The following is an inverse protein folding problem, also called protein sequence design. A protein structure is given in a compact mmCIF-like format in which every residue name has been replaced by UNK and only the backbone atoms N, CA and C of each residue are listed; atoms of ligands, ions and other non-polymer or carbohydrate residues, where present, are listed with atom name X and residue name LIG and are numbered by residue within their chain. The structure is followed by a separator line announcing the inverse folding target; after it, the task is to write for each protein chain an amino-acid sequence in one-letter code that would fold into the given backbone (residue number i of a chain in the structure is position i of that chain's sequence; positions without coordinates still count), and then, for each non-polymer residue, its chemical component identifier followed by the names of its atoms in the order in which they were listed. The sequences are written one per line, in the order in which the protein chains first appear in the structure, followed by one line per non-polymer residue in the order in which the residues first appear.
data_IF_558180722947
#
_entry.id   IF_558180722947
#
_cell.length_a   1.000
_cell.length_b   1.000
_cell.length_c   1.000
_cell.angle_alpha   90.00
_cell.angle_beta   90.00
_cell.angle_gamma   90.00
#
_symmetry.space_group_name_H-M   'P 1'
#
loop_
_entity.id
_entity.type
_entity.pdbx_description
1 polymer ?
#
# COMPACT_ATOMS: atom_id res chain seq x y z
N UNK A 1 -1.89 -12.16 4.04
CA UNK A 1 -0.87 -11.23 3.60
C UNK A 1 -0.19 -11.79 2.33
N UNK A 2 -0.12 -11.21 0.64
CA UNK A 2 0.89 -12.14 0.28
C UNK A 2 1.77 -11.01 -0.57
N UNK A 3 2.85 -11.37 -0.56
CA UNK A 3 4.23 -10.09 -1.13
C UNK A 3 4.73 -10.46 -2.49
N UNK A 4 4.33 -9.55 -3.43
CA UNK A 4 5.06 -9.86 -4.89
C UNK A 4 6.14 -8.50 -5.07
N UNK A 5 7.08 -8.70 -6.30
CA UNK A 5 7.97 -7.64 -6.74
C UNK A 5 7.71 -7.59 -7.70
N UNK A 6 7.61 -6.41 -8.38
CA UNK A 6 7.23 -5.38 -9.36
C UNK A 6 8.39 -4.93 -9.65
N UNK A 7 8.61 -4.78 -11.39
CA UNK A 7 9.38 -4.53 -12.38
C UNK A 7 9.43 -2.99 -12.43
N UNK A 8 8.38 -2.34 -11.73
CA UNK A 8 7.89 -1.08 -12.20
C UNK A 8 8.08 -0.26 -11.34
N UNK A 9 8.20 1.66 -11.72
CA UNK A 9 8.51 2.05 -10.61
C UNK A 9 8.03 2.83 -9.31
N UNK A 10 7.08 1.73 -9.11
CA UNK A 10 6.39 1.81 -7.72
C UNK A 10 6.93 1.03 -6.72
N UNK A 11 7.16 1.98 -5.54
CA UNK A 11 8.11 1.49 -4.63
C UNK A 11 7.40 0.42 -3.78
N UNK A 12 5.98 1.23 -3.04
CA UNK A 12 5.20 0.40 -2.06
C UNK A 12 3.48 0.54 -2.68
N UNK A 13 2.86 -0.52 -3.03
CA UNK A 13 1.75 -0.26 -3.24
C UNK A 13 0.96 -1.48 -2.15
N UNK A 14 -0.26 -0.74 -1.47
CA UNK A 14 -1.25 -1.70 -0.54
C UNK A 14 -2.37 -1.55 -0.98
N UNK A 15 -3.36 -2.58 -1.72
CA UNK A 15 -4.49 -2.71 -2.19
C UNK A 15 -5.41 -3.45 -1.09
N UNK A 16 -6.96 -2.61 -0.83
CA UNK A 16 -7.59 -3.13 0.28
C UNK A 16 -8.74 -3.80 -0.96
N UNK A 17 -8.76 -5.36 -0.68
CA UNK A 17 -10.23 -6.02 -2.22
C UNK A 17 -10.93 -6.26 -0.75
N UNK A 18 -12.21 -6.22 -1.29
CA UNK A 18 -13.10 -7.05 -0.80
C UNK A 18 -13.28 -8.44 -1.20
N UNK A 19 -14.57 -8.90 -0.43
CA UNK A 19 -14.87 -10.63 -0.32
C UNK A 19 -15.26 -10.44 -1.97
N UNK A 20 -14.48 -11.64 -2.62
CA UNK A 20 -15.32 -12.08 -3.58
C UNK A 20 -15.51 -13.78 -3.95
N UNK A 21 -15.89 -14.10 -5.05
CA UNK A 21 -16.52 -15.50 -5.30
C UNK A 21 -15.05 -17.01 -4.71
N UNK A 22 -13.91 -16.37 -4.89
CA UNK A 22 -12.76 -16.63 -4.50
C UNK A 22 -12.39 -16.76 -3.04
N UNK A 23 -12.52 -15.98 -2.48
CA UNK A 23 -12.66 -15.23 -1.24
C UNK A 23 -13.41 -14.80 -0.22
N UNK A 24 -14.17 -15.03 0.92
CA UNK A 24 -15.36 -14.62 1.24
C UNK A 24 -14.72 -13.62 2.58
N UNK A 25 -13.64 -13.20 2.71
CA UNK A 25 -12.99 -12.06 3.57
C UNK A 25 -12.53 -10.98 2.84
N UNK A 26 -12.24 -9.71 3.83
CA UNK A 26 -10.88 -9.08 3.31
C UNK A 26 -9.89 -9.28 3.21
N UNK A 27 -9.06 -8.92 2.59
CA UNK A 27 -7.63 -8.48 2.27
C UNK A 27 -7.11 -7.72 2.10
N UNK A 28 -5.82 -7.59 2.71
CA UNK A 28 -4.51 -6.67 1.74
C UNK A 28 -3.66 -7.25 1.34
N UNK A 29 -3.61 -6.91 0.24
CA UNK A 29 -2.50 -7.03 -0.85
C UNK A 29 -1.44 -5.83 -1.03
N UNK A 30 0.26 -6.33 -0.83
CA UNK A 30 1.27 -5.75 -0.88
C UNK A 30 2.07 -6.25 -1.71
N UNK A 31 2.50 -5.20 -2.53
CA UNK A 31 3.56 -5.04 -3.61
C UNK A 31 4.51 -3.71 -3.43
N UNK A 32 5.68 -4.82 -3.83
CA UNK A 32 6.97 -4.04 -3.39
C UNK A 32 7.76 -3.83 -4.76
N UNK A 33 8.59 -2.66 -5.12
CA UNK A 33 9.53 -2.84 -6.07
C UNK A 33 11.00 -2.82 -5.75
N UNK A 34 11.60 -3.21 -6.80
CA UNK A 34 12.91 -3.46 -6.74
C UNK A 34 13.58 -1.58 -6.59
N UNK A 35 14.68 -1.66 -5.72
CA UNK A 35 15.40 -0.65 -5.43
C UNK A 35 16.71 -0.65 -5.60
N UNK A 36 17.33 0.13 -6.47
CA UNK A 36 18.66 -0.51 -6.39
C UNK A 36 19.32 0.21 -5.42
N UNK A 37 20.49 -1.18 -5.37
CA UNK A 37 21.27 -0.93 -3.93
C UNK A 37 21.86 0.08 -3.61
N UNK A 38 21.91 1.47 -4.15
CA UNK A 38 22.91 2.30 -3.86
C UNK A 38 21.75 3.51 -3.50
N UNK A 39 20.70 3.31 -3.51
CA UNK A 39 19.74 3.76 -3.07
C UNK A 39 19.03 3.29 -1.51
N UNK A 40 19.47 2.26 -1.32
CA UNK A 40 19.15 1.39 0.02
C UNK A 40 19.24 1.65 1.28
N UNK A 41 20.11 2.73 1.48
CA UNK A 41 19.80 3.58 2.80
C UNK A 41 18.64 4.50 3.21
N UNK A 42 18.65 5.15 1.55
CA UNK A 42 17.73 6.31 1.79
C UNK A 42 16.23 5.64 1.93
N UNK A 43 15.86 4.78 1.28
CA UNK A 43 14.98 4.16 0.94
C UNK A 43 14.33 3.16 1.93
N UNK A 44 15.19 2.71 2.99
CA UNK A 44 14.69 2.39 4.04
C UNK A 44 13.95 3.43 5.44
N UNK A 45 15.16 4.84 5.10
CA UNK A 45 14.88 5.96 5.87
C UNK A 45 13.50 5.82 5.42
N UNK A 46 13.35 6.65 4.31
CA UNK A 46 11.99 7.05 3.89
C UNK A 46 10.76 5.94 4.09
N UNK A 47 10.87 4.32 4.31
CA UNK A 47 9.98 3.10 4.81
C UNK A 47 9.82 3.31 5.97
N UNK A 48 10.45 3.79 6.58
CA UNK A 48 10.43 4.26 8.20
C UNK A 48 9.60 5.69 8.92
N UNK A 49 9.77 6.57 8.00
CA UNK A 49 9.93 7.66 8.46
C UNK A 49 7.77 8.06 8.22
N UNK A 50 7.73 7.62 6.59
CA UNK A 50 6.97 7.96 5.96
C UNK A 50 5.68 6.56 5.56
N UNK A 51 6.74 5.77 5.12
CA UNK A 51 5.47 4.80 4.09
C UNK A 51 5.10 4.03 5.01
N UNK A 52 5.52 3.77 6.30
CA UNK A 52 5.01 2.84 7.54
C UNK A 52 4.28 3.43 8.06
N UNK A 53 4.28 4.68 8.43
CA UNK A 53 3.15 5.50 9.50
C UNK A 53 2.12 6.00 8.63
N UNK A 54 2.36 6.37 7.53
CA UNK A 54 0.98 6.96 6.20
C UNK A 54 0.05 5.43 6.17
N UNK A 55 0.52 4.24 6.12
CA UNK A 55 0.22 3.27 5.76
C UNK A 55 -0.63 2.75 7.03
N UNK A 56 -0.05 2.85 8.40
CA UNK A 56 -0.67 2.22 9.45
C UNK A 56 -2.13 3.10 9.27
N UNK A 57 -2.16 4.72 9.13
CA UNK A 57 -3.04 5.39 9.13
C UNK A 57 -3.92 5.59 8.45
N UNK A 58 -3.73 5.07 7.04
CA UNK A 58 -4.83 4.66 5.73
C UNK A 58 -5.52 3.50 6.45
N UNK A 59 -4.58 2.45 6.77
CA UNK A 59 -4.98 1.15 7.20
C UNK A 59 -6.14 1.45 8.15
N UNK A 60 -5.80 1.92 9.29
CA UNK A 60 -6.81 2.57 10.97
C UNK A 60 -7.95 3.24 10.16
N UNK A 61 -7.65 3.94 9.42
CA UNK A 61 -8.92 4.60 8.76
C UNK A 61 -10.08 3.88 8.05
N UNK A 62 -9.45 2.94 7.23
CA UNK A 62 -10.19 2.12 6.29
C UNK A 62 -11.05 0.88 7.44
N UNK A 63 -10.17 0.35 8.37
CA UNK A 63 -10.86 -0.11 9.29
C UNK A 63 -11.78 0.14 10.27
N UNK A 64 -11.68 1.36 10.51
CA UNK A 64 -12.86 1.65 11.81
C UNK A 64 -14.33 2.29 10.89
N UNK A 65 -14.22 1.71 9.60
CA UNK A 65 -15.79 1.91 9.01
C UNK A 65 -16.34 0.61 9.63
N UNK A 66 -17.77 0.36 9.91
CA UNK A 66 -18.41 -0.55 9.71
C UNK A 66 -18.34 -1.39 8.51
N UNK A 67 -18.86 -2.76 8.48
CA UNK A 67 -18.69 -3.77 7.42
C UNK A 67 -19.58 -3.28 6.49
N UNK A 68 -20.87 -2.43 6.61
CA UNK A 68 -21.94 -2.52 5.38
C UNK A 68 -21.38 -1.11 4.88
N UNK A 69 -20.22 -0.32 5.43
CA UNK A 69 -20.20 1.08 4.70
C UNK A 69 -19.71 0.91 3.46
N UNK A 70 -19.85 1.83 2.44
CA UNK A 70 -19.83 1.98 1.04
C UNK A 70 -18.15 1.91 0.86
N UNK A 71 -17.73 3.09 1.70
CA UNK A 71 -16.01 3.48 1.88
C UNK A 71 -15.50 1.51 1.81
N UNK A 72 -16.22 0.77 2.89
CA UNK A 72 -15.31 -0.22 2.88
C UNK A 72 -15.51 -1.59 2.25
N UNK A 73 -17.02 -1.02 1.20
CA UNK A 73 -17.26 -1.91 -0.09
C UNK A 73 -16.89 -1.67 -1.35
N UNK A 74 -15.43 -0.68 -1.50
CA UNK A 74 -15.06 -0.72 -2.36
C UNK A 74 -13.64 -1.15 -2.28
N UNK A 75 -13.49 -1.66 -3.63
CA UNK A 75 -11.21 -2.10 -3.69
C UNK A 75 -10.96 -0.68 -4.10
N UNK A 76 -9.94 -0.77 -3.24
CA UNK A 76 -8.91 0.70 -3.39
C UNK A 76 -7.74 -0.11 -2.91
N UNK A 77 -6.90 1.54 -3.06
CA UNK A 77 -5.23 1.29 -2.72
C UNK A 77 -4.88 2.60 -2.88
N UNK A 78 -3.71 2.39 -1.56
CA UNK A 78 -2.44 3.71 -1.59
C UNK A 78 -1.56 3.35 -2.19
N UNK A 79 -0.60 3.91 -2.60
CA UNK A 79 0.87 3.19 -3.59
C UNK A 79 1.70 4.91 -3.19
N UNK A 80 2.82 4.40 -3.06
CA UNK A 80 3.84 5.11 -3.20
C UNK A 80 5.16 5.13 -4.46
N UNK A 81 5.42 6.09 -4.86
CA UNK A 81 6.73 6.19 -6.24
C UNK A 81 7.87 6.32 -5.73
N UNK A 82 8.89 5.81 -6.15
CA UNK A 82 10.43 6.03 -5.74
C UNK A 82 11.00 7.12 -7.10
N UNK A 83 10.82 8.49 -6.64
CA UNK A 83 11.29 8.93 -7.77
C UNK A 83 13.42 9.81 -6.87
N UNK A 84 13.97 8.49 -6.51
CA UNK A 84 15.45 9.57 -6.46
C UNK A 84 14.93 9.66 -4.97
N UNK A 85 15.03 11.17 -4.07
CA UNK A 85 14.45 11.39 -2.81
C UNK A 85 13.42 11.27 -2.35
N UNK A 86 12.14 11.52 -3.64
CA UNK A 86 11.22 11.86 -3.43
C UNK A 86 10.43 10.78 -3.52
N UNK A 87 9.23 10.87 -2.50
CA UNK A 87 8.19 9.80 -2.65
C UNK A 87 6.75 10.33 -2.46
N UNK A 88 6.18 10.45 -3.73
CA UNK A 88 4.65 10.65 -3.92
C UNK A 88 3.40 9.46 -3.11
N UNK A 89 2.76 9.70 -2.86
CA UNK A 89 1.87 9.17 -2.67
C UNK A 89 0.97 9.12 -3.43
N UNK A 90 -0.48 8.29 -3.81
CA UNK A 90 -1.85 8.35 -4.15
C UNK A 90 -2.79 7.40 -3.53
N UNK A 91 -3.82 7.82 -3.13
CA UNK A 91 -5.19 7.24 -3.03
C UNK A 91 -6.01 6.87 -4.27
N UNK A 92 -6.01 5.83 -3.86
CA UNK A 92 -7.29 5.68 -5.73
C UNK A 92 -8.51 5.04 -4.52
N UNK A 93 -9.92 5.70 -4.52
CA UNK A 93 -11.09 4.88 -3.99
C UNK A 93 -11.79 3.94 -4.92
#
# INVERSE_FOLDING_TARGET
MVLRYSRENVYIQVSFWIPNDWRNYEWFYIKIGMVPSKLLPSARETMRIKVIPELIQWMNKLLSFPLNSPVRKSSQFIQWDFQGTIVKNTITF
#
